data_IF_122278953905
#
_entry.id   IF_122278953905
#
_cell.length_a   1.000
_cell.length_b   1.000
_cell.length_c   1.000
_cell.angle_alpha   90.00
_cell.angle_beta   90.00
_cell.angle_gamma   90.00
#
_symmetry.space_group_name_H-M   'P 1'
#
loop_
_entity.id
_entity.type
_entity.pdbx_description
1 polymer ?
#
# COMPACT_ATOMS: atom_id res chain seq x y z
N UNK A 1 -6.75 -17.17 -18.71
CA UNK A 1 -7.61 -16.46 -17.77
C UNK A 1 -6.57 -14.98 -17.48
N UNK A 2 -7.24 -14.24 -17.53
CA UNK A 2 -6.40 -12.89 -17.13
C UNK A 2 -6.78 -12.64 -15.53
N UNK A 3 -5.44 -12.41 -14.80
CA UNK A 3 -5.63 -12.11 -14.13
C UNK A 3 -6.37 -10.92 -13.52
N UNK A 4 -7.43 -11.64 -12.40
CA UNK A 4 -8.38 -10.14 -11.71
C UNK A 4 -7.83 -8.74 -11.72
N UNK A 5 -6.84 -8.77 -11.15
CA UNK A 5 -5.49 -7.79 -10.80
C UNK A 5 -5.49 -6.69 -12.98
N UNK A 6 -5.25 -7.27 -13.01
CA UNK A 6 -5.01 -6.72 -14.65
C UNK A 6 -6.22 -5.88 -15.12
N UNK A 7 -6.98 -6.22 -14.72
CA UNK A 7 -8.26 -5.18 -15.32
C UNK A 7 -8.85 -4.68 -13.88
N UNK A 8 -8.31 -5.02 -12.57
CA UNK A 8 -8.74 -3.73 -11.34
C UNK A 8 -8.02 -2.66 -11.72
N UNK A 9 -6.54 -2.55 -11.99
CA UNK A 9 -5.89 -1.18 -11.53
C UNK A 9 -5.50 -0.53 -13.15
N UNK A 10 -6.12 -0.59 -13.88
CA UNK A 10 -6.38 0.38 -15.32
C UNK A 10 -8.03 1.19 -14.43
N UNK A 11 -8.71 0.40 -13.69
CA UNK A 11 -10.64 0.83 -14.09
C UNK A 11 -10.05 1.89 -12.94
N UNK A 12 -9.73 1.70 -11.72
CA UNK A 12 -8.95 2.35 -10.84
C UNK A 12 -8.15 3.50 -10.78
N UNK A 13 -7.66 3.43 -11.77
CA UNK A 13 -6.46 4.53 -12.73
C UNK A 13 -7.32 5.64 -13.26
N UNK A 14 -8.36 4.68 -14.30
CA UNK A 14 -9.44 6.02 -15.05
C UNK A 14 -10.57 6.44 -13.92
N UNK A 15 -11.16 6.19 -13.15
CA UNK A 15 -11.91 6.67 -12.31
C UNK A 15 -11.62 7.87 -11.40
N UNK A 16 -10.48 7.30 -10.28
CA UNK A 16 -9.17 7.86 -9.91
C UNK A 16 -8.88 9.44 -10.59
N UNK A 17 -8.62 9.05 -11.72
CA UNK A 17 -7.90 10.57 -12.92
C UNK A 17 -9.67 11.31 -13.13
N UNK A 18 -10.71 10.64 -13.42
CA UNK A 18 -12.09 11.47 -13.79
C UNK A 18 -12.57 12.00 -12.59
N UNK A 19 -12.46 11.63 -11.64
CA UNK A 19 -12.81 11.94 -10.29
C UNK A 19 -11.81 13.34 -10.02
N UNK A 20 -10.91 12.92 -10.15
CA UNK A 20 -9.90 14.50 -9.47
C UNK A 20 -10.11 15.86 -10.95
N UNK A 21 -10.37 15.48 -12.32
CA UNK A 21 -10.56 15.84 -13.19
C UNK A 21 -12.44 16.93 -12.65
N UNK A 22 -13.01 16.21 -12.73
CA UNK A 22 -14.35 16.47 -12.13
C UNK A 22 -14.50 17.39 -10.68
N UNK A 23 -13.46 17.00 -9.38
CA UNK A 23 -13.30 17.89 -8.44
C UNK A 23 -12.67 19.22 -8.64
N UNK A 24 -11.87 19.47 -9.81
CA UNK A 24 -10.87 20.83 -10.55
C UNK A 24 -12.51 21.65 -11.40
N UNK A 25 -13.18 20.69 -12.24
CA UNK A 25 -14.57 21.47 -12.73
C UNK A 25 -15.46 21.64 -11.86
N UNK A 26 -15.39 21.63 -11.05
CA UNK A 26 -16.83 21.35 -9.51
C UNK A 26 -16.01 23.10 -8.87
N UNK A 27 -15.17 23.05 -8.41
CA UNK A 27 -13.66 24.37 -8.11
C UNK A 27 -14.36 25.44 -9.25
N UNK A 28 -13.91 25.29 -10.34
CA UNK A 28 -13.72 26.08 -11.31
C UNK A 28 -15.48 26.67 -11.42
N UNK A 29 -16.61 25.91 -11.42
CA UNK A 29 -17.80 26.64 -11.37
C UNK A 29 -18.17 26.57 -9.96
N UNK A 30 -17.46 27.05 -9.07
CA UNK A 30 -18.14 27.20 -8.13
C UNK A 30 -19.09 28.42 -7.50
N UNK A 31 -18.47 29.41 -8.70
CA UNK A 31 -19.88 30.68 -8.31
C UNK A 31 -21.27 30.18 -8.63
N UNK A 32 -21.39 29.40 -9.82
CA UNK A 32 -23.02 28.92 -9.88
C UNK A 32 -23.07 28.20 -8.62
N UNK A 33 -22.65 27.41 -8.05
CA UNK A 33 -23.42 26.72 -6.57
C UNK A 33 -23.00 27.26 -5.15
N UNK A 34 -22.61 28.63 -5.41
CA UNK A 34 -22.50 29.60 -3.92
C UNK A 34 -23.56 30.11 -4.36
N UNK A 35 -24.14 31.03 -5.73
CA UNK A 35 -25.23 31.70 -6.05
C UNK A 35 -26.66 31.17 -5.89
N UNK A 36 -26.50 29.86 -6.21
CA UNK A 36 -27.86 28.99 -6.04
C UNK A 36 -28.19 28.73 -4.63
N UNK A 37 -26.97 28.47 -3.97
CA UNK A 37 -26.85 28.07 -2.19
C UNK A 37 -26.95 29.12 -1.39
N UNK A 38 -27.14 30.31 -1.91
CA UNK A 38 -26.94 31.95 -0.96
C UNK A 38 -28.69 32.44 -1.45
N UNK A 39 -29.06 33.03 -0.70
CA UNK A 39 -30.52 33.32 -0.93
C UNK A 39 -30.26 34.40 -1.64
N UNK A 40 -30.74 34.58 -3.42
CA UNK A 40 -30.75 35.77 -3.91
C UNK A 40 -30.68 37.34 -3.96
N UNK A 41 -30.85 37.16 -2.08
CA UNK A 41 -30.41 38.31 -1.70
C UNK A 41 -29.29 39.60 -1.10
N UNK A 42 -28.15 38.29 -1.02
CA UNK A 42 -26.70 38.49 -1.46
C UNK A 42 -26.01 39.39 -2.44
N UNK A 43 -25.27 40.39 -2.34
CA UNK A 43 -24.33 40.62 -3.24
C UNK A 43 -22.91 39.92 -3.32
N UNK A 44 -22.75 40.18 -4.46
CA UNK A 44 -21.20 39.54 -4.49
C UNK A 44 -20.05 39.72 -3.66
N UNK A 45 -20.39 41.10 -3.38
CA UNK A 45 -19.53 41.81 -2.18
C UNK A 45 -19.26 41.32 -1.10
N UNK A 46 -20.71 40.75 -0.53
CA UNK A 46 -21.04 40.42 0.61
C UNK A 46 -20.16 39.07 1.57
N UNK A 47 -19.91 39.23 2.71
CA UNK A 47 -18.65 38.43 3.65
C UNK A 47 -19.14 36.95 3.40
N UNK A 48 -20.29 37.01 3.42
CA UNK A 48 -21.18 35.70 3.21
C UNK A 48 -20.57 34.73 2.56
N UNK A 49 -20.63 35.49 1.08
CA UNK A 49 -20.43 35.01 -0.81
C UNK A 49 -19.03 34.79 -0.10
N UNK A 50 -18.13 35.48 0.61
CA UNK A 50 -16.61 35.19 0.11
C UNK A 50 -16.24 34.07 1.37
N UNK A 51 -16.98 34.18 2.34
CA UNK A 51 -16.64 32.87 2.69
C UNK A 51 -17.56 31.82 2.15
N UNK A 52 -18.13 31.61 1.95
CA UNK A 52 -18.21 30.35 1.03
C UNK A 52 -17.93 30.07 -0.17
N UNK A 53 -17.10 30.88 -0.57
CA UNK A 53 -16.45 30.87 -1.84
C UNK A 53 -14.87 29.77 -1.00
N UNK A 54 -13.80 30.58 -0.61
CA UNK A 54 -13.33 30.29 0.51
C UNK A 54 -13.68 28.38 0.86
N UNK A 55 -14.36 28.83 1.54
CA UNK A 55 -14.91 27.17 2.56
C UNK A 55 -15.08 26.25 1.17
N UNK A 56 -15.58 26.46 -0.55
CA UNK A 56 -15.31 25.26 -1.86
C UNK A 56 -14.22 24.81 -2.11
N UNK A 57 -12.96 26.27 -2.29
CA UNK A 57 -11.94 25.95 -2.83
C UNK A 57 -11.18 25.18 -1.52
N UNK A 58 -11.33 25.36 -0.44
CA UNK A 58 -10.40 24.61 0.83
C UNK A 58 -10.60 23.17 0.21
N UNK A 59 -11.87 22.75 0.33
CA UNK A 59 -12.85 21.51 0.08
C UNK A 59 -12.25 20.88 -1.10
N UNK A 60 -12.32 21.69 -2.09
CA UNK A 60 -11.75 21.09 -3.45
C UNK A 60 -10.43 21.13 -2.95
N UNK A 61 -9.40 21.63 -3.03
CA UNK A 61 -7.92 21.90 -2.85
C UNK A 61 -7.91 20.34 -1.63
N UNK A 62 -8.21 19.98 -0.79
CA UNK A 62 -7.87 18.89 0.01
C UNK A 62 -8.42 17.48 -0.45
N UNK A 63 -9.51 18.03 -1.36
CA UNK A 63 -10.12 16.33 -1.98
C UNK A 63 -8.80 16.60 -2.92
N UNK A 64 -8.66 17.10 -3.68
CA UNK A 64 -7.23 17.17 -4.91
C UNK A 64 -6.17 16.22 -4.54
N UNK A 65 -5.82 17.10 -3.42
CA UNK A 65 -4.38 16.38 -2.38
C UNK A 65 -4.46 15.17 -2.24
N UNK A 66 -5.78 14.59 -1.62
CA UNK A 66 -6.14 13.27 -1.09
C UNK A 66 -6.08 12.14 -2.00
N UNK A 67 -6.77 12.56 -3.61
CA UNK A 67 -6.86 12.28 -4.79
C UNK A 67 -5.38 12.22 -5.05
N UNK A 68 -4.44 12.96 -4.93
CA UNK A 68 -3.22 13.08 -5.66
C UNK A 68 -2.07 11.87 -5.09
N UNK A 69 -2.44 11.58 -3.41
CA UNK A 69 -1.68 10.98 -2.58
C UNK A 69 -1.88 9.91 -2.67
N UNK A 70 -3.32 9.20 -3.00
CA UNK A 70 -3.62 7.98 -3.72
C UNK A 70 -2.65 7.12 -4.84
N UNK A 71 -3.19 8.47 -5.95
CA UNK A 71 -2.16 8.51 -7.73
C UNK A 71 -0.78 7.72 -6.68
N UNK A 72 -0.15 8.68 -6.03
CA UNK A 72 1.21 8.27 -5.91
C UNK A 72 1.49 6.86 -5.29
N UNK A 73 0.78 6.23 -4.05
CA UNK A 73 0.41 4.99 -3.60
C UNK A 73 0.54 3.80 -4.74
N UNK A 74 -0.16 4.46 -5.45
CA UNK A 74 -1.11 2.89 -6.65
C UNK A 74 0.47 3.53 -7.86
N UNK A 75 0.94 4.23 -8.03
CA UNK A 75 2.50 4.29 -9.00
C UNK A 75 3.10 3.39 -8.18
N UNK A 76 3.55 3.41 -6.65
CA UNK A 76 4.59 2.35 -6.07
C UNK A 76 4.24 1.06 -6.35
N UNK A 77 2.76 0.68 -6.41
CA UNK A 77 2.13 -0.39 -6.75
C UNK A 77 2.01 -1.32 -5.67
N UNK A 78 2.42 -0.93 -3.92
CA UNK A 78 1.63 -1.32 -3.22
C UNK A 78 0.29 -1.65 -2.67
N UNK A 79 -0.67 -0.50 -3.56
CA UNK A 79 -1.94 -1.30 -3.61
C UNK A 79 -2.68 -2.36 -4.21
N UNK A 80 -1.69 -2.74 -4.88
CA UNK A 80 -1.57 -4.10 -5.99
C UNK A 80 -2.46 -5.48 -5.57
N UNK A 81 -1.10 -5.17 -3.68
CA UNK A 81 -1.80 -6.36 -2.89
C UNK A 81 -2.92 -6.66 -2.56
N UNK A 82 -3.40 -6.01 -2.57
CA UNK A 82 -5.04 -5.90 -1.89
C UNK A 82 -6.23 -5.59 -2.94
N UNK A 83 -6.17 -6.55 -4.02
CA UNK A 83 -7.60 -6.40 -4.70
C UNK A 83 -8.99 -6.30 -4.34
N UNK A 84 -9.22 -6.88 -2.52
CA UNK A 84 -10.43 -6.67 -2.44
C UNK A 84 -10.53 -4.77 -1.69
N UNK A 85 -9.44 -4.44 -1.57
CA UNK A 85 -9.94 -3.06 -0.94
C UNK A 85 -9.69 -1.79 -2.11
N UNK A 86 -9.09 -2.72 -3.41
CA UNK A 86 -9.17 -1.99 -4.84
C UNK A 86 -10.56 -2.14 -5.15
N UNK A 87 -11.29 -3.24 -5.04
CA UNK A 87 -12.99 -3.03 -5.92
C UNK A 87 -13.90 -2.32 -4.77
N UNK A 88 -13.30 -1.78 -3.42
CA UNK A 88 -14.57 -1.30 -2.70
C UNK A 88 -13.85 0.29 -2.87
N UNK A 89 -12.51 0.82 -3.10
CA UNK A 89 -12.25 2.12 -3.65
C UNK A 89 -12.79 2.19 -4.99
N UNK A 90 -12.84 1.41 -5.82
CA UNK A 90 -13.47 1.32 -7.31
C UNK A 90 -14.43 2.08 -7.20
N UNK A 91 -15.47 1.21 -5.83
CA UNK A 91 -17.14 1.67 -5.63
C UNK A 91 -17.11 2.98 -5.38
N UNK A 92 -16.60 3.57 -4.67
CA UNK A 92 -16.22 4.95 -3.77
C UNK A 92 -15.61 5.96 -4.79
N UNK A 93 -14.99 5.83 -5.75
CA UNK A 93 -14.23 6.83 -6.50
C UNK A 93 -15.87 6.90 -8.08
N UNK A 94 -16.28 5.52 -8.38
CA UNK A 94 -17.53 5.24 -9.11
C UNK A 94 -18.16 6.38 -8.46
N UNK A 95 -18.93 6.10 -7.46
CA UNK A 95 -20.26 6.23 -7.01
C UNK A 95 -20.19 7.97 -6.51
N UNK A 96 -18.51 8.30 -6.44
CA UNK A 96 -17.80 10.06 -6.25
C UNK A 96 -18.27 10.48 -7.35
N UNK A 97 -17.57 10.24 -8.41
CA UNK A 97 -17.77 10.47 -9.93
C UNK A 97 -19.13 10.94 -9.86
N UNK A 98 -19.91 9.68 -10.36
CA UNK A 98 -21.49 10.35 -10.22
C UNK A 98 -21.90 11.09 -9.20
N UNK A 99 -21.79 11.45 -7.90
CA UNK A 99 -22.14 12.54 -7.17
C UNK A 99 -21.42 14.01 -7.14
N UNK A 100 -20.22 14.17 -7.75
CA UNK A 100 -19.70 15.17 -8.58
C UNK A 100 -20.73 15.81 -9.70
N UNK A 101 -20.68 14.80 -10.12
CA UNK A 101 -21.52 14.85 -11.80
C UNK A 101 -22.68 15.40 -11.56
N UNK A 102 -23.53 14.84 -10.80
CA UNK A 102 -24.79 15.59 -9.65
C UNK A 102 -24.65 16.72 -9.48
N UNK A 103 -23.49 16.94 -8.14
CA UNK A 103 -23.37 18.38 -7.50
C UNK A 103 -23.20 19.16 -9.13
N UNK A 104 -22.48 19.29 -9.92
CA UNK A 104 -21.71 20.28 -11.11
C UNK A 104 -23.63 20.17 -11.79
N UNK A 105 -24.28 19.57 -12.42
CA UNK A 105 -25.86 19.62 -13.01
C UNK A 105 -26.83 20.74 -12.10
N UNK A 106 -26.53 20.02 -10.91
CA UNK A 106 -28.45 20.25 -10.26
C UNK A 106 -27.71 21.59 -9.28
N UNK A 107 -26.35 21.93 -9.33
CA UNK A 107 -25.81 22.78 -8.77
C UNK A 107 -26.30 23.23 -6.75
N UNK A 108 -25.97 21.97 -6.42
CA UNK A 108 -26.27 21.84 -5.28
C UNK A 108 -25.59 22.80 -4.22
N UNK A 109 -25.99 23.21 -3.46
CA UNK A 109 -25.66 24.08 -2.28
C UNK A 109 -24.03 23.57 -1.65
N UNK A 110 -23.09 25.12 -1.68
CA UNK A 110 -21.89 24.70 -1.71
C UNK A 110 -21.33 23.78 -0.24
N UNK A 111 -21.86 23.55 0.55
CA UNK A 111 -22.05 22.46 1.87
C UNK A 111 -21.72 21.18 1.53
N UNK A 112 -22.26 20.80 0.39
CA UNK A 112 -22.12 19.39 0.06
C UNK A 112 -21.04 19.09 -0.20
N UNK A 113 -20.28 19.58 -0.70
CA UNK A 113 -18.40 19.68 -1.14
C UNK A 113 -18.02 18.94 -0.14
N UNK A 114 -17.53 19.63 1.17
CA UNK A 114 -17.32 19.02 2.67
C UNK A 114 -17.67 17.56 2.22
N UNK A 115 -18.82 17.34 2.06
CA UNK A 115 -19.49 16.17 2.30
C UNK A 115 -18.44 14.87 1.43
N UNK A 116 -19.11 15.53 -0.11
CA UNK A 116 -18.13 14.69 -0.60
C UNK A 116 -16.83 14.40 -1.00
N UNK A 117 -16.09 15.62 -0.20
CA UNK A 117 -14.45 15.40 -0.05
C UNK A 117 -14.62 14.09 1.24
N UNK A 118 -15.40 14.43 2.52
CA UNK A 118 -15.13 13.46 3.08
C UNK A 118 -15.55 12.15 2.76
N UNK A 119 -16.40 11.74 2.04
CA UNK A 119 -17.11 10.19 2.05
C UNK A 119 -16.00 9.86 0.29
N UNK A 120 -15.62 10.58 0.01
CA UNK A 120 -15.16 10.15 -1.58
C UNK A 120 -13.43 10.21 -1.38
N UNK A 121 -13.27 11.34 -0.85
CA UNK A 121 -11.91 11.30 -0.59
C UNK A 121 -11.38 10.48 0.31
N UNK A 122 -11.53 11.37 1.51
CA UNK A 122 -10.96 11.10 3.03
C UNK A 122 -11.29 9.47 3.30
N UNK A 123 -11.99 8.86 2.99
CA UNK A 123 -12.78 7.31 3.16
C UNK A 123 -11.49 6.80 2.16
N UNK A 124 -11.42 6.65 0.90
CA UNK A 124 -10.38 5.79 0.08
C UNK A 124 -9.23 5.65 0.24
N UNK A 125 -8.81 7.66 0.82
CA UNK A 125 -7.59 7.70 1.04
C UNK A 125 -7.26 6.77 2.42
N UNK A 126 -8.17 6.94 3.52
CA UNK A 126 -7.67 6.13 4.77
C UNK A 126 -7.61 4.80 4.85
N UNK A 127 -8.58 4.48 3.69
CA UNK A 127 -8.25 2.58 3.54
C UNK A 127 -6.80 2.34 2.68
N UNK A 128 -6.29 3.08 1.88
CA UNK A 128 -5.40 3.30 1.42
C UNK A 128 -4.23 3.16 2.26
N UNK A 129 -3.85 4.24 3.20
CA UNK A 129 -3.02 4.28 4.42
C UNK A 129 -3.23 2.92 4.99
N UNK A 130 -4.53 2.54 5.43
CA UNK A 130 -4.51 0.94 5.62
C UNK A 130 -3.50 -0.21 5.66
N UNK A 131 -3.94 0.02 3.82
CA UNK A 131 -3.50 -1.14 2.71
C UNK A 131 -1.64 -0.70 3.32
N UNK A 132 -1.29 0.18 3.04
CA UNK A 132 0.39 0.56 3.27
C UNK A 132 0.23 0.04 4.47
N UNK A 133 0.08 0.35 5.79
CA UNK A 133 0.64 0.06 7.00
C UNK A 133 0.17 -1.83 6.72
N UNK A 134 -0.39 -2.45 6.22
CA UNK A 134 -0.37 -3.75 6.29
C UNK A 134 0.87 -3.75 5.47
N UNK A 135 0.83 -3.63 4.32
CA UNK A 135 2.26 -4.12 3.43
C UNK A 135 3.64 -3.83 4.01
N UNK A 136 3.89 -2.61 4.94
CA UNK A 136 4.80 -2.72 5.54
C UNK A 136 5.04 -3.66 6.61
N UNK A 137 3.87 -3.96 7.29
CA UNK A 137 4.05 -5.18 8.37
C UNK A 137 4.11 -6.54 7.72
N UNK A 138 3.61 -7.15 6.94
CA UNK A 138 4.15 -7.68 5.68
C UNK A 138 5.84 -8.23 5.29
N UNK A 139 6.16 -7.35 4.64
CA UNK A 139 7.33 -7.30 4.47
C UNK A 139 8.50 -7.26 5.70
N UNK A 140 8.19 -6.80 6.82
CA UNK A 140 8.96 -7.13 7.74
C UNK A 140 8.97 -8.39 8.31
N UNK A 141 7.86 -8.79 8.39
CA UNK A 141 7.57 -10.45 8.63
C UNK A 141 8.46 -11.52 7.60
N UNK A 142 8.06 -11.11 6.21
CA UNK A 142 8.89 -11.70 5.43
C UNK A 142 10.22 -11.74 5.51
N UNK A 143 10.99 -10.60 5.81
CA UNK A 143 12.15 -10.25 5.89
C UNK A 143 13.02 -10.96 6.94
N UNK A 144 12.18 -11.17 8.17
CA UNK A 144 12.28 -11.67 9.38
C UNK A 144 12.78 -13.17 9.62
N UNK A 145 11.50 -13.84 8.76
CA UNK A 145 11.38 -15.24 8.14
C UNK A 145 12.70 -15.59 7.47
N UNK A 146 12.68 -15.15 6.75
CA UNK A 146 14.28 -15.27 5.79
C UNK A 146 15.48 -14.97 6.61
N UNK A 147 15.48 -14.05 7.20
CA UNK A 147 16.77 -14.16 7.85
C UNK A 147 16.70 -15.37 8.94
N UNK A 148 15.77 -16.10 9.74
CA UNK A 148 15.67 -17.08 9.93
C UNK A 148 16.08 -18.50 10.06
N UNK A 149 15.51 -18.32 8.41
CA UNK A 149 15.76 -19.49 7.40
C UNK A 149 17.23 -19.36 7.07
N UNK A 150 17.67 -18.62 7.23
CA UNK A 150 18.89 -18.39 6.63
C UNK A 150 20.60 -18.54 7.85
N UNK A 151 19.58 -18.28 9.20
CA UNK A 151 20.65 -19.01 10.31
C UNK A 151 20.12 -20.10 10.78
N UNK A 152 18.97 -20.64 10.49
CA UNK A 152 19.23 -22.49 10.26
C UNK A 152 19.83 -23.02 9.38
N UNK A 153 20.17 -22.62 8.29
CA UNK A 153 20.96 -22.89 7.44
C UNK A 153 22.34 -23.19 7.63
N UNK A 154 23.03 -21.76 8.20
CA UNK A 154 23.98 -21.76 8.76
C UNK A 154 24.16 -22.13 9.67
N UNK A 155 23.59 -23.15 10.40
CA UNK A 155 23.91 -23.44 11.86
C UNK A 155 23.56 -24.91 11.27
N UNK A 156 22.71 -25.59 10.51
CA UNK A 156 22.94 -26.71 10.09
C UNK A 156 24.05 -26.98 9.10
N UNK A 157 24.64 -26.39 8.61
CA UNK A 157 26.03 -26.23 7.95
C UNK A 157 27.49 -26.63 8.93
N UNK A 158 26.94 -25.63 9.65
CA UNK A 158 28.24 -25.70 10.98
C UNK A 158 28.04 -27.16 11.55
N UNK A 159 27.06 -27.91 11.74
CA UNK A 159 26.86 -28.99 12.87
C UNK A 159 27.59 -30.26 11.35
N UNK A 160 26.95 -30.12 10.58
CA UNK A 160 27.27 -31.15 9.34
C UNK A 160 29.43 -30.92 9.59
N UNK A 161 29.50 -29.84 9.08
CA UNK A 161 31.03 -29.41 9.27
C UNK A 161 31.62 -29.97 10.37
N UNK A 162 30.87 -30.02 11.86
CA UNK A 162 31.82 -30.43 13.12
C UNK A 162 31.65 -32.16 13.25
N UNK A 163 30.47 -32.56 12.55
CA UNK A 163 30.07 -33.85 12.30
C UNK A 163 31.29 -34.45 11.68
N UNK A 164 32.07 -34.05 10.42
CA UNK A 164 32.82 -34.62 9.57
C UNK A 164 34.16 -34.69 10.11
N UNK A 165 34.44 -33.20 11.06
CA UNK A 165 35.71 -33.30 11.52
C UNK A 165 35.89 -34.23 12.44
N UNK A 166 34.94 -34.36 13.74
CA UNK A 166 35.21 -35.18 14.43
C UNK A 166 35.02 -36.89 13.88
N UNK A 167 34.25 -37.29 12.69
CA UNK A 167 34.58 -38.30 11.99
C UNK A 167 36.16 -38.67 11.55
N UNK A 168 37.10 -37.81 10.71
CA UNK A 168 37.90 -37.58 10.46
C UNK A 168 39.13 -38.01 11.66
N UNK A 169 38.78 -37.42 12.81
CA UNK A 169 39.66 -37.70 14.14
C UNK A 169 39.67 -38.82 14.45
N UNK A 170 38.28 -39.19 14.86
CA UNK A 170 38.36 -40.97 14.92
C UNK A 170 38.96 -41.93 14.10
N UNK A 171 38.60 -41.47 12.70
CA UNK A 171 39.21 -42.06 11.95
C UNK A 171 40.85 -42.38 12.17
N UNK A 172 41.69 -41.05 12.32
CA UNK A 172 43.00 -40.95 12.40
C UNK A 172 43.47 -41.66 13.95
N UNK A 173 43.04 -41.73 14.82
CA UNK A 173 42.94 -42.45 15.96
C UNK A 173 42.75 -44.11 15.84
N UNK A 174 42.11 -44.63 15.24
CA UNK A 174 41.75 -45.66 14.64
C UNK A 174 42.85 -46.55 13.74
N UNK A 175 43.12 -45.62 12.90
CA UNK A 175 44.45 -45.54 11.98
C UNK A 175 45.77 -45.87 12.67
N UNK A 176 45.89 -44.74 13.97
CA UNK A 176 47.18 -44.91 14.29
C UNK A 176 47.10 -46.38 15.45
N UNK A 177 46.15 -46.65 16.21
CA UNK A 177 46.01 -47.25 16.82
C UNK A 177 45.87 -49.05 16.31
N UNK A 178 45.99 -49.33 15.08
CA UNK A 178 46.12 -50.46 14.80
C UNK A 178 47.46 -50.44 13.84
N UNK A 179 48.27 -49.45 14.12
CA UNK A 179 49.82 -49.56 13.35
C UNK A 179 50.69 -49.83 14.32
N UNK A 180 50.74 -49.12 15.83
CA UNK A 180 50.96 -49.19 16.97
C UNK A 180 50.86 -51.03 17.82
N UNK A 181 49.68 -51.21 17.16
CA UNK A 181 49.49 -53.08 17.38
C UNK A 181 50.12 -53.79 16.81
N UNK A 182 50.21 -52.96 15.07
CA UNK A 182 50.94 -54.10 14.14
C UNK A 182 52.47 -54.26 14.21
N UNK A 183 53.12 -52.88 15.10
CA UNK A 183 54.76 -52.81 15.65
C UNK A 183 55.17 -53.83 16.76
N UNK A 184 53.85 -53.71 17.47
CA UNK A 184 54.34 -54.72 18.85
C UNK A 184 53.96 -55.90 18.38
N UNK A 185 53.94 -56.75 17.27
CA UNK A 185 53.62 -57.92 16.76
C UNK A 185 55.06 -58.89 16.27
N UNK A 186 56.02 -57.72 16.49
CA UNK A 186 57.24 -58.32 15.63
C UNK A 186 57.75 -59.42 16.70
N UNK A 187 57.94 -61.08 16.63
CA UNK A 187 58.07 -62.00 17.58
C UNK A 187 59.89 -61.25 17.64
N UNK A 188 60.32 -61.55 18.98
CA UNK A 188 61.67 -61.32 19.75
C UNK A 188 62.32 -62.81 18.77
N UNK A 189 63.45 -62.56 18.41
CA UNK A 189 63.90 -64.01 17.74
C UNK A 189 64.41 -64.02 18.94
N UNK A 190 64.49 -65.75 19.07
CA UNK A 190 65.13 -66.77 19.87
C UNK A 190 66.15 -67.30 19.50
#
# INVERSE_FOLDING_TARGET
MASVSSVIMPIKFLLMMMEFLLVIFAAATREEFIHEGISSIYDFDSDVYKEADRSVLAASLIFIILLFSEFFTLIFGVSLLFNKVNVVQIVFHFIGCLALIWQILDRNQYRTMWSLMAFFGFIPFAMEIGVLFAACTKYKVISNVEQLQRQQEREATRRREEYERKQQEIAKLTMGATQSKAAGAIPQPI
#
